data_IF_111992531386
#
_entry.id   IF_111992531386
#
_cell.length_a   1.000
_cell.length_b   1.000
_cell.length_c   1.000
_cell.angle_alpha   90.00
_cell.angle_beta   90.00
_cell.angle_gamma   90.00
#
_symmetry.space_group_name_H-M   'P 1'
#
loop_
_entity.id
_entity.type
_entity.pdbx_description
1 polymer ?
#
# COMPACT_ATOMS: atom_id res chain seq x y z
N UNK A 1 -6.05 -11.60 -17.87
CA UNK A 1 -6.30 -10.61 -17.45
C UNK A 1 -4.86 -10.68 -16.92
N UNK A 2 -4.37 -9.45 -17.81
CA UNK A 2 -2.96 -9.18 -17.60
C UNK A 2 -2.87 -8.19 -16.50
N UNK A 3 -1.91 -8.60 -15.48
CA UNK A 3 -1.19 -7.30 -14.14
C UNK A 3 -0.98 -5.75 -15.22
N UNK A 4 -1.89 -5.38 -14.24
CA UNK A 4 -1.59 -3.36 -15.04
C UNK A 4 -3.41 -3.39 -15.74
N UNK A 5 -3.63 -3.85 -16.01
CA UNK A 5 -5.18 -3.49 -16.81
C UNK A 5 -5.80 -2.70 -16.06
N UNK A 6 -5.69 -0.89 -16.66
CA UNK A 6 -7.20 -0.32 -15.78
C UNK A 6 -8.40 -0.22 -15.95
N UNK A 7 -8.98 -0.83 -16.65
CA UNK A 7 -10.15 -1.38 -16.83
C UNK A 7 -11.17 -2.02 -15.73
N UNK A 8 -10.55 -2.95 -14.90
CA UNK A 8 -10.46 -3.47 -13.70
C UNK A 8 -11.05 -3.13 -12.29
N UNK A 9 -11.01 -1.69 -12.41
CA UNK A 9 -11.07 -0.36 -11.03
C UNK A 9 -12.45 -0.56 -11.02
N UNK A 10 -13.50 -0.12 -12.34
CA UNK A 10 -14.97 -0.40 -12.29
C UNK A 10 -15.81 -1.29 -12.88
N UNK A 11 -15.48 -2.88 -12.21
CA UNK A 11 -16.30 -4.01 -12.84
C UNK A 11 -16.77 -4.32 -11.75
N UNK A 12 -16.99 -3.90 -10.63
CA UNK A 12 -17.45 -4.71 -9.16
C UNK A 12 -17.48 -3.36 -7.84
N UNK A 13 -18.61 -3.69 -7.37
CA UNK A 13 -18.50 -2.62 -6.01
C UNK A 13 -17.83 -2.79 -5.08
N UNK A 14 -17.65 -4.43 -4.67
CA UNK A 14 -16.74 -5.13 -3.82
C UNK A 14 -15.40 -4.90 -4.08
N UNK A 15 -14.95 -4.81 -5.74
CA UNK A 15 -13.59 -4.44 -5.79
C UNK A 15 -13.13 -2.69 -5.14
N UNK A 16 -14.35 -1.86 -5.67
CA UNK A 16 -13.90 -0.40 -5.22
C UNK A 16 -13.28 -0.40 -3.47
N UNK A 17 -14.28 -1.41 -2.44
CA UNK A 17 -14.17 -0.84 -0.99
C UNK A 17 -12.47 -1.80 -0.91
N UNK A 18 -12.37 -2.62 -1.85
CA UNK A 18 -10.70 -3.32 -1.19
C UNK A 18 -9.71 -1.88 -1.63
N UNK A 19 -9.88 -1.26 -2.90
CA UNK A 19 -8.90 -0.35 -3.28
C UNK A 19 -8.93 0.81 -2.42
N UNK A 20 -10.00 1.13 -2.24
CA UNK A 20 -9.78 2.62 -0.71
C UNK A 20 -9.25 2.27 -0.21
N UNK A 21 -9.40 1.01 0.67
CA UNK A 21 -8.99 0.64 1.64
C UNK A 21 -7.33 0.58 1.87
N UNK A 22 -6.83 -0.08 1.00
CA UNK A 22 -5.50 0.15 0.21
C UNK A 22 -5.04 1.28 -0.24
N UNK A 23 -5.69 2.02 -0.47
CA UNK A 23 -5.16 3.58 -0.75
C UNK A 23 -5.11 4.42 0.54
N UNK A 24 -5.98 4.33 1.35
CA UNK A 24 -6.18 4.82 2.71
C UNK A 24 -4.53 4.15 3.52
N UNK A 25 -4.48 3.37 3.52
CA UNK A 25 -3.75 2.53 4.08
C UNK A 25 -1.84 3.06 3.12
N UNK A 26 -1.97 3.13 2.29
CA UNK A 26 -0.67 3.47 1.06
C UNK A 26 -0.54 5.06 1.75
N UNK A 27 -1.61 5.72 1.82
CA UNK A 27 -1.45 7.42 2.55
C UNK A 27 -1.21 7.01 3.68
N UNK A 28 -1.56 6.52 4.41
CA UNK A 28 -1.49 7.02 5.93
C UNK A 28 0.51 6.12 6.18
N UNK A 29 0.78 5.37 5.31
CA UNK A 29 2.06 4.93 5.51
C UNK A 29 3.15 5.68 4.65
N UNK A 30 2.31 6.08 3.86
CA UNK A 30 3.56 7.63 3.29
C UNK A 30 3.80 8.60 3.83
N UNK A 31 2.97 9.07 4.80
CA UNK A 31 2.36 10.43 5.54
C UNK A 31 3.44 9.64 6.80
N UNK A 32 2.57 8.55 7.48
CA UNK A 32 4.18 8.09 8.44
C UNK A 32 5.21 8.30 8.55
N UNK A 33 5.48 7.66 7.30
CA UNK A 33 7.23 7.69 6.90
C UNK A 33 7.75 9.12 6.32
N UNK A 34 7.03 10.04 5.96
CA UNK A 34 7.62 10.97 5.86
C UNK A 34 7.74 12.20 7.48
N UNK A 35 6.48 11.94 7.78
CA UNK A 35 6.78 12.77 9.22
C UNK A 35 7.72 11.96 10.28
N UNK A 36 7.71 10.68 10.22
CA UNK A 36 8.95 10.24 10.54
C UNK A 36 10.52 10.93 10.21
N UNK A 37 10.17 10.54 8.96
CA UNK A 37 12.13 11.24 8.41
C UNK A 37 12.22 13.36 8.55
N UNK A 38 11.21 13.68 8.80
CA UNK A 38 10.69 15.14 8.51
C UNK A 38 11.18 15.65 10.46
N UNK A 39 10.77 14.60 11.26
CA UNK A 39 10.82 14.57 13.19
C UNK A 39 12.24 14.67 13.09
N UNK A 40 12.98 13.62 12.58
CA UNK A 40 14.07 13.18 12.35
C UNK A 40 15.09 13.93 12.29
N UNK A 41 14.82 14.57 11.21
CA UNK A 41 15.74 15.57 10.33
C UNK A 41 15.81 16.84 11.76
N UNK A 42 14.71 17.34 11.72
CA UNK A 42 14.68 18.43 12.91
C UNK A 42 15.51 18.44 14.50
N UNK A 43 15.22 16.99 14.99
CA UNK A 43 16.15 16.33 15.98
C UNK A 43 17.57 16.17 15.85
N UNK A 44 18.26 16.22 14.45
CA UNK A 44 19.53 16.41 14.47
C UNK A 44 20.48 17.94 14.56
N UNK A 45 19.65 18.56 14.42
CA UNK A 45 20.03 20.04 15.33
C UNK A 45 20.79 19.84 16.99
N UNK A 46 20.30 18.78 17.37
CA UNK A 46 20.67 18.72 18.56
C UNK A 46 21.23 17.75 19.01
N UNK A 47 23.20 17.09 18.97
CA UNK A 47 23.55 16.46 19.75
C UNK A 47 23.14 15.37 20.95
N UNK A 48 22.16 16.01 21.41
CA UNK A 48 21.84 15.19 22.32
C UNK A 48 20.42 14.12 22.03
N UNK A 49 19.76 14.42 20.56
CA UNK A 49 18.38 13.88 20.31
C UNK A 49 18.73 12.58 19.11
N UNK A 50 20.34 13.12 18.93
CA UNK A 50 20.81 12.08 17.81
C UNK A 50 20.44 10.15 17.92
N UNK A 51 20.33 10.07 18.60
CA UNK A 51 19.84 8.70 18.93
C UNK A 51 18.53 8.26 18.56
N UNK A 52 17.97 9.23 19.18
CA UNK A 52 16.12 9.88 19.20
C UNK A 52 16.30 9.57 17.50
N UNK A 53 16.79 10.73 16.70
CA UNK A 53 16.72 10.92 15.50
C UNK A 53 17.28 9.84 14.43
N UNK A 54 18.00 8.85 15.03
CA UNK A 54 18.27 7.61 14.01
C UNK A 54 17.16 6.89 14.38
N UNK A 55 16.28 6.03 15.35
CA UNK A 55 15.31 5.76 15.18
C UNK A 55 14.34 6.31 14.36
N UNK A 56 14.01 7.29 14.43
CA UNK A 56 13.12 7.95 13.69
C UNK A 56 13.12 7.66 12.26
N UNK A 57 14.36 7.83 11.47
CA UNK A 57 14.94 7.27 10.12
C UNK A 57 15.13 5.74 9.89
N UNK A 58 15.26 5.11 10.55
CA UNK A 58 15.17 3.52 11.06
C UNK A 58 13.25 3.10 10.89
N UNK A 59 12.40 3.80 11.97
CA UNK A 59 11.05 3.54 11.51
C UNK A 59 10.54 3.88 9.90
N UNK A 60 10.73 5.36 10.09
CA UNK A 60 10.18 5.81 8.30
C UNK A 60 11.09 5.12 7.41
N UNK A 61 11.96 4.72 7.26
CA UNK A 61 12.52 3.99 6.26
C UNK A 61 11.94 1.99 6.41
N UNK A 62 11.18 1.67 7.57
CA UNK A 62 10.24 0.64 7.25
C UNK A 62 9.51 1.29 6.78
N UNK A 63 8.70 1.92 7.06
CA UNK A 63 7.23 2.71 6.77
C UNK A 63 7.74 2.47 4.89
N UNK A 64 8.58 3.68 4.91
CA UNK A 64 8.70 3.85 3.36
C UNK A 64 8.94 2.40 2.52
N UNK A 65 9.62 0.93 3.17
CA UNK A 65 9.81 -0.05 2.62
C UNK A 65 8.28 -0.69 2.60
N UNK A 66 7.55 -0.24 3.39
CA UNK A 66 6.04 -1.38 2.81
C UNK A 66 5.19 -0.61 2.07
N UNK A 67 5.70 0.59 1.47
CA UNK A 67 4.89 1.21 0.54
C UNK A 67 4.74 -0.19 -1.10
N UNK A 68 6.04 -0.31 -1.70
CA UNK A 68 5.59 -1.39 -2.17
C UNK A 68 5.08 -2.82 -2.50
N UNK A 69 5.26 -3.35 -0.94
CA UNK A 69 4.23 -4.22 0.00
C UNK A 69 3.08 -4.23 -0.35
N UNK A 70 2.37 -3.01 -0.04
CA UNK A 70 1.40 -2.80 -0.16
C UNK A 70 0.63 -2.92 -1.57
N UNK A 71 1.47 -1.97 -2.90
CA UNK A 71 1.01 -1.85 -4.00
C UNK A 71 0.96 -3.48 -4.47
N UNK A 72 1.93 -4.13 -4.19
CA UNK A 72 2.08 -5.50 -4.68
C UNK A 72 0.52 -5.99 -4.39
N UNK A 73 0.43 -6.25 -2.83
CA UNK A 73 -0.22 -7.06 -2.20
C UNK A 73 -1.38 -6.59 -3.03
N UNK A 74 -2.09 -5.16 -3.29
CA UNK A 74 -3.06 -5.07 -4.07
C UNK A 74 -3.42 -5.34 -5.29
N UNK A 75 -2.12 -5.50 -5.99
CA UNK A 75 -2.34 -5.99 -7.38
C UNK A 75 -2.72 -7.58 -7.57
N UNK A 76 -1.58 -8.35 -6.41
CA UNK A 76 -2.39 -9.94 -6.27
C UNK A 76 -3.97 -10.07 -6.24
N UNK A 77 -4.60 -9.31 -4.62
CA UNK A 77 -5.85 -9.72 -4.72
C UNK A 77 -6.60 -9.32 -5.84
N UNK A 78 -6.33 -7.99 -6.72
CA UNK A 78 -7.48 -7.74 -7.89
C UNK A 78 -7.38 -9.05 -8.77
N UNK A 79 -6.17 -9.55 -9.15
CA UNK A 79 -5.58 -10.42 -10.02
C UNK A 79 -6.47 -11.80 -9.34
N UNK A 80 -6.67 -12.06 -8.49
CA UNK A 80 -7.46 -13.27 -7.95
C UNK A 80 -8.79 -13.14 -7.64
N UNK A 81 -8.95 -11.79 -7.71
CA UNK A 81 -11.01 -11.96 -7.98
C UNK A 81 -11.48 -12.23 -9.21
N UNK A 82 -10.23 -11.18 -10.33
CA UNK A 82 -10.78 -11.72 -11.61
C UNK A 82 -10.21 -13.06 -11.90
N UNK A 83 -10.08 -13.70 -11.48
CA UNK A 83 -9.82 -15.49 -11.57
C UNK A 83 -10.87 -16.23 -10.87
N UNK A 84 -11.85 -15.69 -9.75
CA UNK A 84 -12.94 -15.99 -9.06
C UNK A 84 -14.19 -16.11 -9.97
N UNK A 85 -14.10 -14.32 -10.54
CA UNK A 85 -15.29 -14.36 -11.36
C UNK A 85 -15.61 -15.13 -13.29
N UNK A 86 -14.36 -15.76 -13.36
CA UNK A 86 -13.74 -16.15 -14.16
C UNK A 86 -14.66 -17.56 -14.33
N UNK A 87 -14.13 -18.03 -13.56
CA UNK A 87 -14.65 -19.74 -12.74
C UNK A 87 -15.95 -19.47 -12.49
N UNK A 88 -16.75 -18.82 -12.02
CA UNK A 88 -18.46 -18.67 -11.55
C UNK A 88 -19.05 -18.09 -12.72
N UNK A 89 -18.54 -17.71 -13.82
CA UNK A 89 -19.25 -17.60 -15.09
C UNK A 89 -19.05 -18.76 -15.87
N UNK A 90 -18.30 -19.86 -16.12
CA UNK A 90 -17.96 -20.73 -16.90
C UNK A 90 -19.29 -22.06 -16.10
N UNK A 91 -19.11 -21.68 -14.45
CA UNK A 91 -19.76 -22.66 -13.93
C UNK A 91 -21.74 -22.55 -14.31
N UNK A 92 -22.07 -20.99 -14.41
CA UNK A 92 -23.50 -20.40 -14.66
C UNK A 92 -23.32 -20.86 -16.24
N UNK A 93 -22.42 -21.22 -17.00
CA UNK A 93 -22.71 -21.11 -18.65
C UNK A 93 -22.62 -22.55 -18.96
N UNK A 94 -22.10 -24.03 -18.08
CA UNK A 94 -21.87 -24.85 -18.94
C UNK A 94 -22.86 -25.63 -18.32
#
# INVERSE_FOLDING_TARGET
MKLFDHRNRERNADTRRVYALFEIAHTAVDFGAALCFTIGSVLFFWKQYETAAIWLFTVGSVLFMVKPSLRLAREIKLWRMGQIERLADRDRNG
#
